data_IF_709309306327
#
_entry.id   IF_709309306327
#
_cell.length_a   1.000
_cell.length_b   1.000
_cell.length_c   1.000
_cell.angle_alpha   90.00
_cell.angle_beta   90.00
_cell.angle_gamma   90.00
#
_symmetry.space_group_name_H-M   'P 1'
#
loop_
_entity.id
_entity.type
_entity.pdbx_description
1 polymer ?
#
# COMPACT_ATOMS: atom_id res chain seq x y z
N UNK A 1 56.99 -8.93 73.06
CA UNK A 1 56.56 -8.20 73.75
C UNK A 1 55.75 -7.24 72.15
N UNK A 2 54.64 -7.40 71.99
CA UNK A 2 53.61 -6.74 70.44
C UNK A 2 52.86 -5.59 71.17
N UNK A 3 52.98 -4.26 71.32
CA UNK A 3 51.51 -3.21 71.69
C UNK A 3 50.52 -3.39 70.24
N UNK A 4 49.43 -3.76 71.02
CA UNK A 4 48.33 -4.18 69.85
C UNK A 4 47.74 -2.51 69.98
N UNK A 5 47.68 -2.01 68.37
CA UNK A 5 47.11 -0.96 67.82
C UNK A 5 45.81 -0.82 68.34
N UNK A 6 45.12 -0.27 69.36
CA UNK A 6 43.61 -0.08 69.85
C UNK A 6 43.02 0.96 68.77
N UNK A 7 42.73 0.43 67.54
CA UNK A 7 41.09 1.42 66.81
C UNK A 7 40.44 2.06 67.95
N UNK A 8 40.27 3.17 67.83
CA UNK A 8 39.28 3.93 68.62
C UNK A 8 38.06 4.27 67.82
N UNK A 9 37.46 3.20 67.72
CA UNK A 9 35.52 3.76 67.22
C UNK A 9 35.50 5.17 67.84
N UNK A 10 35.21 6.04 66.53
CA UNK A 10 34.58 7.27 66.84
C UNK A 10 33.37 7.29 66.66
N UNK A 11 32.43 7.35 67.72
CA UNK A 11 31.44 7.62 68.08
C UNK A 11 30.65 8.55 67.02
N UNK A 12 30.13 7.84 66.19
CA UNK A 12 28.85 8.36 64.48
C UNK A 12 27.81 9.24 65.46
N UNK A 13 28.21 10.13 65.53
CA UNK A 13 26.13 10.91 65.77
C UNK A 13 25.46 10.77 64.60
N UNK A 14 24.28 10.63 65.44
CA UNK A 14 23.28 10.25 64.96
C UNK A 14 22.58 10.52 63.41
N UNK A 15 22.60 12.43 63.25
CA UNK A 15 22.85 13.29 62.38
C UNK A 15 23.27 12.69 61.77
N UNK A 16 24.89 12.45 61.82
CA UNK A 16 26.07 12.42 60.38
C UNK A 16 25.05 11.05 59.81
N UNK A 17 24.87 9.88 60.41
CA UNK A 17 24.47 8.85 59.55
C UNK A 17 23.32 9.01 58.82
N UNK A 18 22.17 9.89 59.60
CA UNK A 18 20.79 10.81 58.72
C UNK A 18 21.24 10.87 57.64
N UNK A 19 22.56 12.37 57.52
CA UNK A 19 22.96 12.86 56.67
C UNK A 19 23.08 12.07 55.77
N UNK A 20 24.16 10.65 56.06
CA UNK A 20 24.93 10.00 54.97
C UNK A 20 23.68 9.40 54.24
N UNK A 21 23.11 8.74 55.01
CA UNK A 21 21.69 8.37 54.57
C UNK A 21 21.23 8.69 52.88
N UNK A 22 19.93 10.00 53.87
CA UNK A 22 19.43 10.72 52.66
C UNK A 22 20.58 11.36 51.40
N UNK A 23 21.97 11.30 51.73
CA UNK A 23 22.85 11.81 50.82
C UNK A 23 23.11 11.10 49.76
N UNK A 24 22.69 9.55 50.20
CA UNK A 24 22.27 8.09 49.27
C UNK A 24 21.55 7.95 48.77
N UNK A 25 20.60 8.00 49.37
CA UNK A 25 19.36 8.11 48.90
C UNK A 25 18.65 9.06 47.27
N UNK A 26 19.24 10.62 47.71
CA UNK A 26 19.26 11.50 46.67
C UNK A 26 20.17 11.20 45.70
N UNK A 27 21.24 10.24 46.11
CA UNK A 27 21.97 9.97 44.64
C UNK A 27 21.45 8.76 43.57
N UNK A 28 20.48 7.42 44.52
CA UNK A 28 20.10 6.46 43.69
C UNK A 28 19.04 7.23 43.23
N UNK A 29 18.34 7.75 43.86
CA UNK A 29 17.27 8.59 42.71
C UNK A 29 17.38 9.70 41.92
N UNK A 30 18.67 10.24 41.62
CA UNK A 30 18.82 10.71 40.81
C UNK A 30 19.58 10.13 39.31
N UNK A 31 19.75 8.90 40.20
CA UNK A 31 20.80 8.19 39.17
C UNK A 31 19.78 7.21 38.35
N UNK A 32 17.98 7.19 38.86
CA UNK A 32 17.04 6.54 38.70
C UNK A 32 16.16 7.54 37.29
N UNK A 33 16.46 8.66 37.91
CA UNK A 33 16.05 9.75 37.05
C UNK A 33 16.80 10.00 35.97
N UNK A 34 18.15 9.83 35.94
CA UNK A 34 19.04 9.72 34.84
C UNK A 34 18.45 8.53 33.87
N UNK A 35 18.84 7.17 34.48
CA UNK A 35 18.40 5.80 34.11
C UNK A 35 17.05 6.26 33.10
N UNK A 36 16.06 7.01 33.55
CA UNK A 36 14.54 6.99 32.76
C UNK A 36 14.79 8.56 31.74
N UNK A 37 15.48 9.13 31.99
CA UNK A 37 15.99 10.23 31.14
C UNK A 37 16.75 9.51 29.86
N UNK A 38 17.78 8.66 30.02
CA UNK A 38 18.29 7.82 29.25
C UNK A 38 17.32 7.34 27.63
N UNK A 39 16.08 6.72 28.39
CA UNK A 39 15.15 6.36 28.14
C UNK A 39 14.16 7.52 26.97
N UNK A 40 14.12 8.94 27.22
CA UNK A 40 13.09 9.77 27.31
C UNK A 40 12.87 9.73 25.52
N UNK A 41 13.36 8.96 24.33
CA UNK A 41 13.22 9.06 23.03
C UNK A 41 12.16 7.87 23.51
N UNK A 42 11.35 6.95 24.34
CA UNK A 42 10.43 6.11 24.37
C UNK A 42 9.55 6.67 25.01
N UNK A 43 9.32 8.06 25.28
CA UNK A 43 7.95 8.50 26.32
C UNK A 43 7.75 9.41 25.13
N UNK A 44 8.23 9.69 23.85
CA UNK A 44 8.02 10.52 22.69
C UNK A 44 6.66 9.68 21.59
N UNK A 45 7.31 8.10 21.93
CA UNK A 45 6.68 7.43 21.19
C UNK A 45 5.26 7.00 21.64
N UNK A 46 4.29 7.09 21.32
CA UNK A 46 2.59 6.89 21.46
C UNK A 46 2.98 5.41 21.18
N UNK A 47 3.10 4.52 21.63
CA UNK A 47 2.85 3.31 21.92
C UNK A 47 1.71 2.45 21.58
N UNK A 48 0.99 2.73 20.72
CA UNK A 48 0.06 2.24 20.09
C UNK A 48 -0.54 0.96 20.31
N UNK A 49 0.80 -0.08 20.67
CA UNK A 49 0.12 -1.79 20.97
C UNK A 49 0.03 -2.06 22.42
N UNK A 50 0.50 -0.83 23.32
CA UNK A 50 -0.18 -0.98 24.67
C UNK A 50 -1.62 -0.95 24.58
N UNK A 51 -2.09 -0.36 23.70
CA UNK A 51 -3.43 -0.22 23.72
C UNK A 51 -4.26 -1.26 23.15
N UNK A 52 -4.00 -2.43 23.01
CA UNK A 52 -4.22 -3.44 21.94
C UNK A 52 -4.11 -4.57 23.06
N UNK A 53 -4.91 -5.62 23.73
CA UNK A 53 -5.73 -6.60 24.38
C UNK A 53 -5.60 -7.86 23.99
N UNK A 54 -5.09 -8.79 23.77
CA UNK A 54 -5.46 -10.21 23.26
C UNK A 54 -6.82 -10.69 23.77
N UNK A 55 -7.89 -11.27 23.07
CA UNK A 55 -8.93 -11.68 23.10
C UNK A 55 -9.42 -12.55 22.27
N UNK A 56 -9.13 -13.90 22.71
CA UNK A 56 -9.38 -15.22 22.18
C UNK A 56 -8.26 -15.40 21.22
N UNK A 57 -7.27 -14.53 21.10
CA UNK A 57 -6.83 -15.23 20.11
C UNK A 57 -6.71 -13.47 19.44
N UNK A 58 -7.19 -12.50 18.86
CA UNK A 58 -7.18 -11.17 18.59
C UNK A 58 -7.31 -10.40 19.31
N UNK A 59 -6.32 -9.52 18.29
CA UNK A 59 -5.60 -8.41 19.26
C UNK A 59 -7.00 -7.20 19.35
N UNK A 60 -7.40 -7.05 20.39
CA UNK A 60 -8.63 -5.24 20.14
C UNK A 60 -7.86 -4.34 21.18
N UNK A 61 -8.53 -3.28 20.46
CA UNK A 61 -7.90 -1.74 21.18
C UNK A 61 -8.97 -1.62 21.87
N UNK A 62 -8.37 -1.66 23.35
CA UNK A 62 -9.05 -1.41 24.75
C UNK A 62 -10.10 -0.02 24.88
N UNK A 63 -9.62 1.28 24.32
CA UNK A 63 -10.91 2.53 23.85
C UNK A 63 -11.11 1.72 22.43
N UNK A 64 -12.12 1.66 21.65
CA UNK A 64 -12.37 1.84 20.33
C UNK A 64 -12.41 3.30 20.08
N UNK A 65 -11.69 4.10 19.48
CA UNK A 65 -11.54 4.70 18.33
C UNK A 65 -12.37 4.23 17.62
N UNK A 66 -13.26 4.90 17.43
CA UNK A 66 -14.03 4.45 16.29
C UNK A 66 -12.89 4.13 14.98
N UNK A 67 -12.97 3.39 14.92
CA UNK A 67 -12.05 2.63 13.97
C UNK A 67 -12.91 3.29 12.32
N UNK A 68 -12.76 4.26 12.25
CA UNK A 68 -13.13 4.37 10.47
C UNK A 68 -12.30 3.00 9.88
N UNK A 69 -13.37 1.81 9.45
CA UNK A 69 -12.94 1.03 9.24
C UNK A 69 -12.48 1.35 7.50
N UNK A 70 -11.62 1.46 7.54
CA UNK A 70 -10.58 2.18 5.72
C UNK A 70 -11.80 0.87 4.77
N UNK A 71 -12.02 -0.29 5.01
CA UNK A 71 -12.89 -1.21 4.54
C UNK A 71 -14.20 -0.33 3.64
N UNK A 72 -15.00 -0.14 5.31
CA UNK A 72 -16.47 0.49 5.48
C UNK A 72 -16.79 1.62 4.69
N UNK A 73 -15.16 2.47 4.34
CA UNK A 73 -15.07 3.72 3.20
C UNK A 73 -15.13 3.37 1.81
N UNK A 74 -14.38 2.25 1.83
CA UNK A 74 -14.62 2.22 0.17
C UNK A 74 -15.68 1.41 -0.23
N UNK A 75 -16.74 0.72 0.71
CA UNK A 75 -17.65 0.11 0.82
C UNK A 75 -19.22 1.62 0.77
N UNK A 76 -18.80 2.20 1.91
CA UNK A 76 -19.44 3.41 1.66
C UNK A 76 -19.34 4.77 0.49
N UNK A 77 -18.14 4.60 -0.33
CA UNK A 77 -18.20 5.29 -1.44
C UNK A 77 -19.00 4.64 -2.34
N UNK A 78 -18.73 3.43 -2.59
CA UNK A 78 -19.52 1.99 -3.70
C UNK A 78 -21.17 2.68 -3.10
N UNK A 79 -21.36 2.54 -1.99
CA UNK A 79 -23.01 2.48 -1.52
C UNK A 79 -23.41 3.96 -1.81
N UNK A 80 -22.41 5.24 -1.99
CA UNK A 80 -22.84 6.37 -2.06
C UNK A 80 -23.49 6.98 -3.54
N UNK A 81 -22.78 6.15 -4.16
CA UNK A 81 -23.35 6.17 -5.73
C UNK A 81 -24.54 5.50 -6.08
N UNK A 82 -25.59 5.09 -4.85
CA UNK A 82 -26.96 4.59 -5.52
C UNK A 82 -27.42 5.82 -5.11
N UNK A 83 -27.77 6.57 -5.84
CA UNK A 83 -29.20 7.06 -6.04
C UNK A 83 -28.76 8.71 -7.15
N UNK A 84 -27.52 9.27 -7.59
CA UNK A 84 -27.81 10.01 -9.01
C UNK A 84 -28.28 9.29 -10.47
N UNK A 85 -29.77 8.67 -10.30
CA UNK A 85 -30.16 8.30 -11.12
C UNK A 85 -30.34 9.50 -12.52
N UNK A 86 -29.50 10.20 -12.46
CA UNK A 86 -29.23 10.78 -14.00
C UNK A 86 -28.94 9.80 -15.41
N UNK A 87 -30.26 10.58 -15.88
CA UNK A 87 -30.36 9.62 -17.03
C UNK A 87 -28.86 9.47 -18.03
N UNK A 88 -28.82 8.03 -18.10
CA UNK A 88 -27.58 7.50 -18.65
C UNK A 88 -27.78 7.66 -19.80
N UNK A 89 -27.12 8.37 -21.18
CA UNK A 89 -27.51 8.29 -22.07
C UNK A 89 -27.23 7.48 -22.51
N UNK A 90 -28.06 6.50 -22.59
CA UNK A 90 -27.83 4.71 -23.34
C UNK A 90 -27.41 4.74 -24.73
N UNK A 91 -26.55 5.87 -25.06
CA UNK A 91 -26.15 6.22 -26.57
C UNK A 91 -24.49 6.10 -26.83
N UNK A 92 -23.77 4.97 -25.76
CA UNK A 92 -22.16 5.73 -26.10
C UNK A 92 -21.65 4.49 -26.50
N UNK A 93 -21.44 4.23 -27.87
CA UNK A 93 -20.15 2.79 -27.83
C UNK A 93 -18.82 3.51 -27.89
N UNK A 94 -18.66 2.74 -27.07
CA UNK A 94 -16.73 2.91 -26.13
C UNK A 94 -15.75 1.90 -26.96
N UNK A 95 -14.58 2.58 -27.61
CA UNK A 95 -13.76 1.81 -27.22
C UNK A 95 -12.68 1.89 -26.46
N UNK A 96 -12.31 1.25 -25.81
CA UNK A 96 -11.38 1.14 -24.42
C UNK A 96 -10.32 0.07 -24.98
N UNK A 97 -8.70 0.94 -24.32
CA UNK A 97 -7.21 0.57 -25.00
C UNK A 97 -6.95 0.32 -23.35
N UNK A 98 -6.94 -0.51 -22.79
CA UNK A 98 -5.93 -0.88 -21.35
C UNK A 98 -4.95 -0.96 -21.37
N UNK A 99 -3.79 -0.21 -20.47
CA UNK A 99 -2.33 -0.43 -20.93
C UNK A 99 -2.35 -0.82 -19.97
N UNK A 100 -1.55 -1.78 -19.35
CA UNK A 100 -0.93 -2.11 -18.11
C UNK A 100 0.26 -2.43 -17.74
N UNK A 101 1.55 -2.15 -17.11
CA UNK A 101 2.50 -2.31 -16.45
C UNK A 101 2.68 -3.55 -16.28
N UNK A 102 3.60 -4.00 -16.65
CA UNK A 102 4.44 -5.42 -16.46
C UNK A 102 5.94 -5.72 -16.77
N UNK A 103 6.55 -4.17 -16.34
CA UNK A 103 8.03 -3.96 -15.76
C UNK A 103 8.14 -4.93 -14.30
N UNK A 104 9.71 -4.55 -14.53
CA UNK A 104 10.16 -4.70 -12.99
C UNK A 104 9.55 -4.38 -11.85
N UNK A 105 8.97 -2.94 -11.89
CA UNK A 105 8.75 -2.22 -10.82
C UNK A 105 7.11 -2.83 -10.41
N UNK A 106 6.57 -3.71 -11.27
CA UNK A 106 5.12 -4.55 -10.52
C UNK A 106 5.46 -6.07 -9.89
N UNK A 107 6.79 -6.42 -9.42
CA UNK A 107 7.20 -7.15 -8.65
C UNK A 107 7.31 -6.54 -7.13
N UNK A 108 7.13 -5.40 -6.82
CA UNK A 108 7.09 -4.80 -5.24
C UNK A 108 5.98 -5.44 -5.04
N UNK A 109 5.45 -5.96 -3.39
CA UNK A 109 5.01 -6.77 -2.84
C UNK A 109 4.08 -5.50 -1.65
N UNK A 110 4.10 -4.31 -1.97
CA UNK A 110 3.00 -3.25 -1.40
C UNK A 110 1.60 -4.06 -1.22
N UNK A 111 1.11 -4.38 -2.83
CA UNK A 111 0.04 -5.23 -2.08
C UNK A 111 0.17 -6.79 -2.84
N UNK A 112 -0.61 -7.33 -2.33
CA UNK A 112 -0.37 -8.53 -2.03
C UNK A 112 -0.90 -9.88 -3.76
N UNK A 113 -0.41 -10.46 -3.86
CA UNK A 113 1.06 -10.70 -3.29
C UNK A 113 2.09 -10.10 -4.40
N UNK A 114 1.98 -9.61 -5.10
CA UNK A 114 2.61 -8.59 -5.60
C UNK A 114 1.76 -7.34 -6.84
N UNK A 115 2.37 -6.17 -6.98
CA UNK A 115 1.58 -5.37 -8.26
C UNK A 115 0.70 -5.77 -8.87
N UNK A 116 1.93 -6.76 -10.04
CA UNK A 116 1.29 -7.43 -10.91
C UNK A 116 0.64 -8.07 -10.65
N UNK A 117 -0.48 -9.27 -9.80
CA UNK A 117 -1.07 -9.72 -10.16
C UNK A 117 -2.53 -9.17 -9.66
N UNK A 118 -2.04 -8.31 -8.26
CA UNK A 118 -2.88 -6.72 -7.79
C UNK A 118 -3.84 -5.99 -9.23
N UNK A 119 -3.02 -5.68 -9.98
CA UNK A 119 -3.66 -4.90 -11.40
C UNK A 119 -3.77 -5.84 -11.72
N UNK A 120 -3.42 -7.46 -12.69
CA UNK A 120 -4.19 -8.05 -13.16
C UNK A 120 -6.17 -8.71 -13.09
N UNK A 121 -5.71 -8.53 -11.63
CA UNK A 121 -7.17 -9.21 -10.62
C UNK A 121 -7.88 -7.68 -10.87
N UNK A 122 -7.58 -6.74 -10.68
CA UNK A 122 -8.61 -5.67 -11.00
C UNK A 122 -9.03 -5.62 -12.49
N UNK A 123 -7.76 -5.43 -13.61
CA UNK A 123 -8.73 -5.47 -15.50
C UNK A 123 -9.23 -6.97 -15.28
N UNK A 124 -9.25 -7.99 -14.69
CA UNK A 124 -10.02 -8.85 -14.83
C UNK A 124 -11.72 -8.75 -14.47
N UNK A 125 -11.36 -8.32 -13.26
CA UNK A 125 -12.84 -7.64 -12.23
C UNK A 125 -13.60 -6.57 -13.28
N UNK A 126 -12.63 -5.25 -13.71
CA UNK A 126 -13.39 -4.87 -14.66
C UNK A 126 -13.51 -4.81 -16.00
N UNK A 127 -12.96 -5.94 -16.71
CA UNK A 127 -12.98 -6.68 -17.94
C UNK A 127 -14.65 -7.31 -18.05
N UNK A 128 -14.91 -8.03 -16.72
CA UNK A 128 -16.10 -8.47 -16.42
C UNK A 128 -17.24 -7.80 -15.96
N UNK A 129 -16.99 -6.74 -15.29
CA UNK A 129 -17.98 -5.52 -15.20
C UNK A 129 -18.63 -4.36 -15.93
N UNK A 130 -17.22 -4.69 -17.55
CA UNK A 130 -17.37 -3.94 -18.54
C UNK A 130 -18.74 -4.21 -19.80
N UNK A 131 -18.37 -5.68 -19.53
CA UNK A 131 -19.48 -6.60 -20.51
C UNK A 131 -20.70 -6.79 -19.99
N UNK A 132 -20.98 -7.13 -18.28
CA UNK A 132 -22.24 -7.43 -17.94
C UNK A 132 -23.01 -6.09 -17.45
N UNK A 133 -22.50 -4.72 -17.54
CA UNK A 133 -23.28 -3.69 -16.71
C UNK A 133 -22.99 -2.50 -17.83
N UNK A 134 -22.17 -2.51 -18.79
CA UNK A 134 -21.54 -1.32 -19.48
C UNK A 134 -22.48 -0.94 -20.75
N UNK A 135 -22.23 0.17 -21.03
CA UNK A 135 -22.11 0.67 -22.75
C UNK A 135 -21.96 -0.39 -23.29
N UNK A 136 -22.19 -0.17 -24.23
CA UNK A 136 -21.65 -1.03 -25.69
C UNK A 136 -19.98 -0.84 -25.63
N UNK A 137 -19.40 -1.69 -25.48
CA UNK A 137 -17.91 -1.50 -24.97
C UNK A 137 -17.23 -2.52 -25.85
N UNK A 138 -15.65 -1.78 -26.72
CA UNK A 138 -14.94 -2.83 -27.67
C UNK A 138 -14.00 -2.66 -26.40
N UNK A 139 -12.95 -3.35 -26.49
CA UNK A 139 -11.79 -3.55 -25.00
C UNK A 139 -10.75 -3.80 -26.01
N UNK A 140 -9.53 -3.73 -25.68
CA UNK A 140 -8.10 -4.19 -26.42
C UNK A 140 -7.19 -4.12 -25.14
N UNK A 141 -6.52 -5.29 -24.76
CA UNK A 141 -5.23 -5.55 -23.98
C UNK A 141 -3.76 -4.65 -24.82
N UNK A 142 -3.37 -4.22 -23.77
CA UNK A 142 -1.86 -3.56 -24.21
C UNK A 142 -0.90 -3.90 -22.71
N UNK A 143 0.22 -4.57 -23.05
CA UNK A 143 1.35 -4.85 -21.99
C UNK A 143 2.46 -3.80 -22.32
N UNK A 144 2.89 -3.26 -21.38
CA UNK A 144 4.26 -2.59 -21.43
C UNK A 144 5.30 -3.15 -20.83
N UNK A 145 6.06 -3.69 -21.45
CA UNK A 145 7.23 -5.15 -21.00
C UNK A 145 8.80 -4.48 -21.49
N UNK A 146 9.63 -4.34 -20.77
CA UNK A 146 11.12 -4.50 -21.70
C UNK A 146 11.33 -3.20 -22.76
N UNK A 147 10.96 -2.05 -22.85
CA UNK A 147 11.03 -0.92 -23.24
C UNK A 147 10.38 -1.11 -24.54
N UNK A 148 9.48 -2.00 -24.57
CA UNK A 148 8.40 -2.22 -25.79
C UNK A 148 6.77 -1.98 -25.19
N UNK A 149 5.54 -1.95 -26.30
CA UNK A 149 4.24 -2.44 -26.06
C UNK A 149 3.82 -3.55 -26.98
N UNK A 150 3.10 -4.37 -26.06
CA UNK A 150 2.85 -5.35 -26.80
C UNK A 150 1.18 -5.74 -26.65
N UNK A 151 0.50 -6.09 -27.75
CA UNK A 151 -0.62 -6.30 -28.31
C UNK A 151 -0.86 -7.58 -27.49
N UNK A 152 -1.78 -7.74 -26.17
CA UNK A 152 -2.26 -8.59 -25.38
C UNK A 152 -3.79 -9.43 -26.67
N UNK A 153 -4.08 -8.49 -26.56
CA UNK A 153 -5.81 -8.33 -26.69
C UNK A 153 -6.43 -7.46 -28.09
N UNK A 154 -7.01 -8.01 -29.32
CA UNK A 154 -7.35 -6.85 -30.28
C UNK A 154 -8.94 -6.41 -29.79
N UNK A 155 -9.16 -5.76 -30.54
CA UNK A 155 -10.81 -5.09 -29.97
C UNK A 155 -11.79 -5.86 -30.55
N UNK A 156 -12.51 -6.54 -29.97
CA UNK A 156 -13.71 -6.94 -30.24
C UNK A 156 -13.27 -9.17 -29.85
N UNK A 157 -12.10 -9.13 -29.27
CA UNK A 157 -11.83 -10.47 -28.71
C UNK A 157 -12.84 -10.45 -27.67
N UNK A 158 -13.35 -11.96 -27.50
CA UNK A 158 -14.51 -12.09 -26.32
C UNK A 158 -13.75 -11.83 -24.76
N UNK A 159 -15.21 -11.59 -24.29
CA UNK A 159 -14.22 -11.34 -22.89
C UNK A 159 -13.67 -12.45 -22.20
N UNK A 160 -13.78 -14.13 -22.04
CA UNK A 160 -13.55 -15.06 -21.79
C UNK A 160 -12.22 -15.05 -22.50
N UNK A 161 -11.83 -14.73 -23.51
CA UNK A 161 -10.56 -14.88 -24.67
C UNK A 161 -9.67 -14.11 -24.01
N UNK A 162 -10.21 -12.96 -23.84
CA UNK A 162 -9.06 -11.72 -23.02
C UNK A 162 -8.67 -12.19 -21.85
N UNK A 163 -9.84 -12.21 -20.63
CA UNK A 163 -9.31 -13.16 -19.39
C UNK A 163 -8.02 -13.98 -19.65
N UNK A 164 -8.10 -15.04 -21.14
CA UNK A 164 -7.08 -15.82 -20.98
C UNK A 164 -5.89 -15.38 -21.09
N UNK A 165 -5.73 -14.39 -22.39
CA UNK A 165 -4.39 -14.20 -22.87
C UNK A 165 -3.74 -13.29 -21.41
N UNK A 166 -4.92 -12.19 -21.07
CA UNK A 166 -4.54 -11.51 -19.35
C UNK A 166 -3.39 -12.47 -18.51
N UNK A 167 -4.20 -13.69 -18.46
CA UNK A 167 -3.45 -15.12 -17.60
C UNK A 167 -2.46 -15.69 -17.67
N UNK A 168 -2.07 -15.52 -19.52
CA UNK A 168 -0.69 -15.99 -20.28
C UNK A 168 0.09 -14.79 -19.68
N UNK A 169 -0.24 -13.86 -20.10
CA UNK A 169 0.55 -12.63 -20.21
C UNK A 169 1.42 -12.20 -18.35
N UNK A 170 0.66 -12.06 -17.83
CA UNK A 170 0.54 -12.47 -16.06
C UNK A 170 1.61 -13.83 -15.82
N UNK A 171 1.37 -15.28 -16.40
CA UNK A 171 2.05 -15.92 -16.41
C UNK A 171 3.56 -15.75 -16.49
N UNK A 172 3.96 -14.96 -17.82
CA UNK A 172 5.28 -14.70 -18.24
C UNK A 172 6.38 -13.78 -17.38
N UNK A 173 5.54 -13.37 -16.55
CA UNK A 173 6.03 -12.49 -15.20
C UNK A 173 6.08 -11.27 -15.91
N UNK A 174 6.94 -10.35 -14.67
CA UNK A 174 7.63 -8.82 -14.93
C UNK A 174 8.83 -8.70 -15.25
N UNK A 175 9.10 -8.05 -16.70
CA UNK A 175 10.17 -8.01 -16.95
C UNK A 175 10.94 -6.43 -17.76
N UNK A 176 11.80 -5.79 -17.14
CA UNK A 176 12.31 -5.00 -17.39
C UNK A 176 11.53 -3.49 -17.11
N UNK A 177 11.77 -2.30 -18.26
CA UNK A 177 11.05 -1.34 -17.86
C UNK A 177 10.23 -1.21 -18.79
N UNK A 178 8.79 -0.10 -18.35
CA UNK A 178 7.60 0.26 -19.34
C UNK A 178 8.04 1.46 -20.65
N UNK A 179 7.09 1.15 -22.01
CA UNK A 179 7.53 2.79 -22.56
C UNK A 179 6.11 3.15 -23.10
N UNK A 180 5.98 4.02 -22.25
CA UNK A 180 4.22 4.71 -22.27
C UNK A 180 4.05 5.54 -23.85
N UNK A 181 5.21 6.04 -24.77
CA UNK A 181 5.08 6.03 -26.01
C UNK A 181 4.95 5.32 -26.76
N UNK A 182 5.78 3.98 -26.81
CA UNK A 182 5.46 3.02 -27.67
C UNK A 182 3.45 2.38 -27.43
N UNK A 183 3.07 2.25 -26.12
CA UNK A 183 1.73 2.22 -25.56
C UNK A 183 1.04 2.50 -26.31
N UNK A 184 0.95 4.06 -26.42
CA UNK A 184 0.45 5.20 -26.70
C UNK A 184 0.01 5.25 -28.41
N UNK A 185 1.05 5.21 -28.70
CA UNK A 185 1.25 5.08 -30.20
C UNK A 185 0.67 3.71 -31.07
N UNK A 186 0.48 2.52 -29.95
CA UNK A 186 -0.09 1.27 -30.65
C UNK A 186 -1.57 1.62 -30.03
N UNK A 187 -1.99 2.22 -28.91
CA UNK A 187 -3.59 2.45 -28.69
C UNK A 187 -3.94 3.47 -29.85
N UNK A 188 -2.80 4.52 -30.10
CA UNK A 188 -3.75 5.98 -30.97
C UNK A 188 -3.80 4.75 -32.98
N UNK A 189 -3.12 3.70 -32.65
CA UNK A 189 -3.17 3.09 -34.47
C UNK A 189 -4.28 2.00 -34.24
N UNK A 190 -4.77 1.87 -32.68
CA UNK A 190 -6.15 1.24 -32.62
C UNK A 190 -7.24 1.90 -32.79
N UNK A 191 -7.10 2.75 -32.18
CA UNK A 191 -8.51 3.53 -32.34
C UNK A 191 -8.65 4.44 -33.22
N UNK A 192 -7.55 4.81 -34.16
CA UNK A 192 -7.13 5.83 -35.30
C UNK A 192 -9.10 5.18 -36.11
N UNK A 193 -8.98 4.29 -36.28
CA UNK A 193 -10.13 3.76 -37.47
C UNK A 193 -11.23 3.97 -36.64
N UNK A 194 -11.53 4.41 -35.52
CA UNK A 194 -12.87 4.20 -34.78
C UNK A 194 -13.81 5.38 -35.37
N UNK A 195 -15.22 4.98 -35.55
CA UNK A 195 -16.04 6.06 -36.08
C UNK A 195 -16.59 7.37 -35.27
N UNK A 196 -16.75 8.79 -35.47
CA UNK A 196 -15.99 9.95 -34.93
C UNK A 196 -17.35 10.24 -33.91
N UNK A 197 -18.49 9.24 -33.65
CA UNK A 197 -19.57 8.99 -32.57
C UNK A 197 -19.66 8.11 -31.68
N UNK A 198 -18.20 7.16 -31.86
CA UNK A 198 -17.59 6.63 -30.63
C UNK A 198 -16.80 7.06 -29.58
N UNK A 199 -16.66 6.94 -28.59
CA UNK A 199 -15.56 7.03 -27.70
C UNK A 199 -14.10 6.38 -27.95
N UNK A 200 -12.95 7.23 -27.90
CA UNK A 200 -11.56 6.26 -27.92
C UNK A 200 -10.89 6.75 -26.19
N UNK A 201 -11.16 6.07 -25.85
CA UNK A 201 -10.63 5.71 -24.36
C UNK A 201 -9.33 4.94 -23.97
N UNK A 202 -8.64 5.79 -23.50
CA UNK A 202 -7.02 5.07 -23.05
C UNK A 202 -6.91 5.25 -21.41
N UNK A 203 -7.37 3.60 -21.17
CA UNK A 203 -6.76 3.22 -19.42
C UNK A 203 -5.33 2.68 -18.80
N UNK A 204 -4.57 3.90 -18.31
CA UNK A 204 -3.39 3.41 -18.22
C UNK A 204 -2.76 2.74 -16.61
N UNK A 205 -2.76 1.17 -16.18
CA UNK A 205 -2.14 1.11 -15.44
C UNK A 205 -0.91 1.08 -15.02
N UNK A 206 -0.31 2.01 -14.30
CA UNK A 206 0.93 2.31 -14.24
C UNK A 206 1.78 1.71 -12.88
N UNK A 207 2.74 1.33 -12.72
CA UNK A 207 3.13 1.08 -11.37
C UNK A 207 4.45 1.51 -11.33
N UNK A 208 5.41 1.46 -11.97
CA UNK A 208 6.37 2.28 -12.28
C UNK A 208 6.36 3.72 -11.98
N UNK A 209 7.87 4.09 -11.52
CA UNK A 209 8.05 5.61 -11.06
C UNK A 209 8.88 5.75 -12.83
N UNK A 210 8.68 5.44 -13.45
CA UNK A 210 10.14 5.91 -14.99
C UNK A 210 9.23 5.23 -16.17
N UNK A 211 9.68 5.56 -17.35
CA UNK A 211 9.38 5.39 -18.55
C UNK A 211 10.71 5.35 -19.23
N UNK A 212 10.89 4.40 -20.59
CA UNK A 212 11.95 4.16 -21.12
C UNK A 212 11.00 4.64 -22.48
N UNK A 213 11.30 5.99 -23.35
CA UNK A 213 10.60 6.24 -24.26
C UNK A 213 11.79 6.58 -25.28
N UNK A 214 11.29 6.07 -26.67
CA UNK A 214 12.40 6.27 -27.78
C UNK A 214 12.43 7.82 -28.10
N UNK A 215 13.37 8.65 -28.43
CA UNK A 215 13.19 9.66 -28.89
C UNK A 215 12.80 10.80 -30.16
#
# INVERSE_FOLDING_TARGET
MLMADKETAKPFIVEELITEFEQRFDIDEQRDEELYAQYAWEKDFDKSWEQLVDKDGVLQFIHQKDVIDTTSSFEGIAAQHGSEEGIQKRGVVRNLVIMFDTSDAMREVDFKPDRLHCAAGAVNGLIQGLFHQGPMTQLALISLRNKRSILVSKLGTPPSEQVELLDRTIKEGAEGIPSLQNGLEMALGILSGMPPYTTREVLVIFGSTKTFDPR
#
